data_IF_750771515775
#
_entry.id   IF_750771515775
#
_cell.length_a   1.000
_cell.length_b   1.000
_cell.length_c   1.000
_cell.angle_alpha   90.00
_cell.angle_beta   90.00
_cell.angle_gamma   90.00
#
_symmetry.space_group_name_H-M   'P 1'
#
loop_
_entity.id
_entity.type
_entity.pdbx_description
1 polymer ?
#
# COMPACT_ATOMS: atom_id res chain seq x y z
N UNK A 1 9.21 13.53 26.58
CA UNK A 1 8.32 12.80 26.01
C UNK A 1 7.85 13.50 24.23
N UNK A 2 8.74 13.37 23.46
CA UNK A 2 8.56 13.72 21.46
C UNK A 2 7.17 13.30 21.39
N UNK A 3 6.46 14.02 21.35
CA UNK A 3 5.48 13.49 20.27
C UNK A 3 5.92 13.61 18.77
N UNK A 4 5.59 12.44 18.31
CA UNK A 4 6.28 11.75 17.21
C UNK A 4 5.04 12.77 16.38
N UNK A 5 5.88 13.34 15.05
CA UNK A 5 4.82 14.54 14.48
C UNK A 5 4.11 13.06 13.33
N UNK A 6 3.08 13.33 13.49
CA UNK A 6 2.45 12.62 11.68
C UNK A 6 2.94 13.08 10.37
N UNK A 7 3.10 12.51 9.99
CA UNK A 7 3.76 12.24 8.52
C UNK A 7 4.90 12.19 8.19
N UNK A 8 5.72 12.47 7.18
CA UNK A 8 7.22 12.01 6.30
C UNK A 8 7.60 13.24 6.25
N UNK A 9 8.53 13.50 7.16
CA UNK A 9 9.55 14.86 6.84
C UNK A 9 10.71 15.03 5.79
N UNK A 10 10.95 13.72 5.29
CA UNK A 10 12.32 13.26 4.74
C UNK A 10 12.50 13.89 3.39
N UNK A 11 11.56 14.21 3.13
CA UNK A 11 11.05 14.96 1.34
C UNK A 11 10.79 14.22 0.14
N UNK A 12 11.25 14.14 -0.83
CA UNK A 12 10.73 13.66 -2.00
C UNK A 12 11.57 11.36 -1.47
N UNK A 13 10.17 10.53 -2.00
CA UNK A 13 10.35 9.35 -1.86
C UNK A 13 10.45 8.81 -2.69
N UNK A 14 11.23 7.53 -3.62
CA UNK A 14 10.76 7.24 -4.87
C UNK A 14 10.65 5.55 -4.46
N UNK A 15 9.84 4.97 -4.37
CA UNK A 15 9.19 3.44 -3.65
C UNK A 15 9.15 2.19 -5.20
N UNK A 16 10.30 1.82 -5.23
CA UNK A 16 9.65 0.38 -6.27
C UNK A 16 9.09 -0.42 -5.39
N UNK A 17 7.87 -0.18 -5.96
CA UNK A 17 6.93 -1.16 -5.46
C UNK A 17 6.82 -2.52 -6.56
N UNK A 18 6.84 -3.76 -5.58
CA UNK A 18 6.41 -5.31 -6.15
C UNK A 18 6.48 -6.03 -5.30
N UNK A 19 5.42 -5.68 -3.97
CA UNK A 19 4.65 -6.38 -3.36
C UNK A 19 3.37 -7.26 -4.09
N UNK A 20 3.44 -7.21 -5.17
CA UNK A 20 2.34 -8.36 -5.66
C UNK A 20 2.27 -9.48 -5.61
N UNK A 21 1.23 -10.76 -4.60
CA UNK A 21 1.73 -11.39 -4.65
C UNK A 21 0.78 -12.43 -5.18
N UNK A 22 -0.52 -12.87 -5.36
CA UNK A 22 -1.46 -13.69 -5.94
C UNK A 22 -1.17 -13.55 -7.72
N UNK A 23 -1.36 -11.97 -8.14
CA UNK A 23 -1.36 -11.48 -9.33
C UNK A 23 -0.34 -11.49 -10.06
N UNK A 24 0.83 -11.56 -9.36
CA UNK A 24 2.01 -11.84 -9.71
C UNK A 24 2.20 -13.13 -9.76
N UNK A 25 1.99 -14.01 -9.11
CA UNK A 25 1.76 -15.74 -8.87
C UNK A 25 0.90 -15.92 -10.29
N UNK A 26 -0.05 -15.12 -10.76
CA UNK A 26 -0.81 -16.36 -11.50
C UNK A 26 -0.62 -15.58 -13.07
N UNK A 27 -0.58 -14.17 -13.22
CA UNK A 27 -0.12 -13.42 -14.46
C UNK A 27 1.00 -13.56 -14.80
N UNK A 28 1.73 -13.57 -14.17
CA UNK A 28 3.54 -13.89 -14.61
C UNK A 28 3.87 -15.30 -14.63
N UNK A 29 3.41 -16.21 -14.13
CA UNK A 29 3.68 -17.78 -13.96
C UNK A 29 2.35 -18.29 -14.52
N UNK A 30 1.38 -18.05 -14.41
CA UNK A 30 0.47 -18.88 -14.67
C UNK A 30 0.34 -20.14 -13.54
N UNK A 31 0.45 -20.04 -12.30
CA UNK A 31 0.21 -20.41 -11.01
C UNK A 31 -0.85 -20.42 -10.17
N UNK A 32 -1.72 -21.33 -10.20
CA UNK A 32 -3.07 -21.35 -9.45
C UNK A 32 -2.77 -22.04 -8.45
N UNK A 33 -3.66 -21.46 -7.49
CA UNK A 33 -3.73 -21.50 -5.88
C UNK A 33 -1.89 -21.52 -5.18
N UNK A 34 -1.83 -22.49 -4.00
CA UNK A 34 -0.80 -22.60 -3.41
C UNK A 34 -0.04 -22.88 -4.41
N UNK A 35 1.42 -21.94 -4.21
CA UNK A 35 2.74 -22.76 -4.99
C UNK A 35 3.23 -23.81 -4.21
N UNK A 36 3.63 -24.82 -5.10
CA UNK A 36 4.87 -25.84 -4.04
C UNK A 36 6.17 -24.51 -4.03
N UNK A 37 7.24 -25.05 -3.23
CA UNK A 37 7.95 -24.80 -3.09
C UNK A 37 9.05 -24.48 -4.15
N UNK A 38 9.41 -25.23 -5.29
CA UNK A 38 10.19 -24.62 -6.24
C UNK A 38 9.52 -23.31 -7.19
N UNK A 39 8.07 -23.42 -7.23
CA UNK A 39 7.17 -22.34 -7.83
C UNK A 39 7.51 -20.75 -6.41
N UNK A 40 7.59 -21.40 -5.22
CA UNK A 40 7.90 -20.28 -4.14
C UNK A 40 9.25 -19.60 -4.72
N UNK A 41 10.33 -20.68 -4.96
CA UNK A 41 11.64 -20.25 -4.95
C UNK A 41 11.65 -19.51 -6.39
N UNK A 42 11.03 -19.41 -7.70
CA UNK A 42 11.23 -19.14 -9.01
C UNK A 42 10.23 -17.72 -8.84
N UNK A 43 9.41 -17.67 -7.93
CA UNK A 43 8.63 -16.51 -7.89
C UNK A 43 9.40 -15.31 -6.61
N UNK A 44 10.43 -16.09 -6.02
CA UNK A 44 11.10 -15.09 -5.28
C UNK A 44 12.84 -14.81 -5.87
N UNK A 45 13.04 -15.67 -6.67
CA UNK A 45 14.33 -15.40 -7.61
C UNK A 45 13.67 -13.91 -9.02
N UNK A 46 12.33 -14.02 -9.14
CA UNK A 46 12.03 -13.28 -9.76
C UNK A 46 11.82 -11.61 -9.34
N UNK A 47 11.27 -11.45 -8.07
CA UNK A 47 11.35 -10.82 -7.12
C UNK A 47 13.14 -10.37 -6.78
N UNK A 48 13.75 -11.21 -6.73
CA UNK A 48 15.60 -10.75 -6.20
C UNK A 48 15.47 -10.22 -7.16
N UNK A 49 15.29 -10.32 -8.15
CA UNK A 49 15.91 -9.55 -10.05
C UNK A 49 15.37 -8.11 -9.83
N UNK A 50 14.02 -8.04 -9.66
CA UNK A 50 13.16 -6.66 -9.24
C UNK A 50 14.22 -5.93 -9.11
N UNK A 51 14.62 -6.21 -7.23
CA UNK A 51 15.07 -5.59 -6.32
C UNK A 51 16.64 -5.18 -6.85
N UNK A 52 17.56 -6.19 -7.62
CA UNK A 52 18.65 -5.93 -8.37
C UNK A 52 18.88 -5.09 -9.26
N UNK A 53 17.64 -4.43 -10.02
CA UNK A 53 17.33 -3.50 -10.75
C UNK A 53 17.18 -2.01 -10.09
N UNK A 54 16.80 -2.20 -9.01
CA UNK A 54 16.75 -1.00 -7.86
C UNK A 54 18.53 -0.83 -7.51
N UNK A 55 18.86 -1.70 -7.29
CA UNK A 55 20.38 -1.56 -7.11
C UNK A 55 21.19 -0.88 -7.59
N UNK A 56 21.03 -1.25 -9.09
CA UNK A 56 21.37 -1.09 -10.15
C UNK A 56 21.53 0.71 -10.77
N UNK A 57 20.56 0.84 -10.64
CA UNK A 57 19.66 2.93 -10.17
C UNK A 57 20.36 3.17 -9.18
N UNK A 58 20.43 2.55 -8.40
CA UNK A 58 21.84 3.30 -6.82
C UNK A 58 23.35 3.68 -7.60
N UNK A 59 23.34 2.20 -8.12
CA UNK A 59 25.00 2.56 -8.43
C UNK A 59 24.93 3.32 -9.34
N UNK A 60 23.98 3.64 -10.40
CA UNK A 60 24.11 5.09 -11.34
C UNK A 60 23.35 6.21 -10.91
N UNK A 61 23.59 6.23 -9.44
CA UNK A 61 23.51 7.44 -9.01
C UNK A 61 21.72 8.12 -8.41
N UNK A 62 20.67 6.97 -8.35
CA UNK A 62 20.32 7.29 -7.76
C UNK A 62 20.29 7.62 -6.29
N UNK A 63 19.68 8.87 -5.46
CA UNK A 63 20.01 8.80 -4.22
C UNK A 63 19.53 7.86 -3.02
N UNK A 64 20.43 6.92 -2.35
CA UNK A 64 19.63 5.85 -1.86
C UNK A 64 18.59 6.60 -0.28
N UNK A 65 19.50 7.39 0.19
CA UNK A 65 18.14 8.03 1.22
C UNK A 65 16.48 9.00 0.47
N UNK A 66 16.64 8.53 -0.40
CA UNK A 66 15.24 8.93 -1.43
C UNK A 66 15.15 8.00 -1.80
N UNK A 67 14.71 6.91 -1.59
CA UNK A 67 14.68 5.81 -2.48
C UNK A 67 14.32 4.19 -1.83
N UNK A 68 13.61 4.03 -1.92
CA UNK A 68 12.95 2.82 -1.40
C UNK A 68 12.00 1.56 -2.36
N UNK A 69 11.74 0.67 -1.48
CA UNK A 69 11.37 -1.02 -1.96
C UNK A 69 9.95 -1.49 -1.16
N UNK A 70 9.07 -1.27 -1.73
CA UNK A 70 7.83 -2.08 -1.21
C UNK A 70 7.33 -3.58 -1.89
N UNK A 71 8.04 -4.73 -1.01
CA UNK A 71 8.02 -5.88 -0.72
C UNK A 71 7.68 -6.62 0.39
N UNK A 72 6.49 -7.74 -0.29
CA UNK A 72 6.07 -8.89 0.80
C UNK A 72 7.02 -9.49 1.14
N UNK A 73 6.35 -10.24 2.47
CA UNK A 73 7.18 -11.10 2.95
C UNK A 73 7.20 -12.98 2.06
N UNK A 74 6.17 -13.05 1.83
CA UNK A 74 5.50 -14.13 0.89
C UNK A 74 6.80 -14.70 -0.21
N UNK A 75 6.88 -13.55 -0.50
CA UNK A 75 7.94 -14.11 -2.08
C UNK A 75 9.38 -13.53 -1.73
N UNK A 76 9.43 -12.00 -1.29
CA UNK A 76 10.46 -11.30 -0.92
C UNK A 76 10.64 -11.12 0.05
N UNK A 77 10.90 -12.23 1.04
CA UNK A 77 11.75 -12.67 2.26
C UNK A 77 13.26 -12.18 2.34
N UNK A 78 13.72 -12.14 1.39
CA UNK A 78 15.35 -12.31 1.41
C UNK A 78 15.56 -10.60 0.59
N UNK A 79 14.57 -9.88 0.39
CA UNK A 79 14.59 -8.63 -0.09
C UNK A 79 15.00 -7.65 0.95
N UNK A 80 14.39 -7.35 2.01
CA UNK A 80 14.50 -6.26 3.32
C UNK A 80 15.66 -6.11 3.61
N UNK A 81 16.59 -7.06 4.19
CA UNK A 81 17.90 -7.02 4.72
C UNK A 81 18.99 -6.31 3.84
N UNK A 82 18.65 -6.87 2.43
CA UNK A 82 19.71 -5.87 1.56
C UNK A 82 19.07 -4.62 1.15
N UNK A 83 18.06 -4.48 1.57
CA UNK A 83 17.61 -3.30 1.21
C UNK A 83 18.24 -2.17 1.94
N UNK A 84 17.95 -2.49 3.74
CA UNK A 84 18.29 -2.27 4.59
C UNK A 84 20.20 -1.71 4.76
N UNK A 85 20.54 -2.41 4.02
CA UNK A 85 22.00 -2.72 4.11
C UNK A 85 22.49 -1.81 2.87
N UNK A 86 21.67 -1.21 2.03
CA UNK A 86 22.01 0.00 1.10
C UNK A 86 21.62 1.29 1.59
N UNK A 87 21.23 1.35 2.40
CA UNK A 87 20.38 2.67 2.90
C UNK A 87 19.15 2.76 2.42
N UNK A 88 18.69 2.18 1.75
CA UNK A 88 17.30 2.09 0.79
C UNK A 88 15.76 2.16 2.25
N UNK A 89 14.71 2.40 2.08
CA UNK A 89 13.80 2.72 2.55
C UNK A 89 12.65 1.70 2.37
N UNK A 90 12.44 1.23 3.17
CA UNK A 90 11.98 -0.18 3.33
C UNK A 90 10.23 0.08 3.67
N UNK A 91 9.60 -0.55 2.70
CA UNK A 91 7.95 -0.36 3.22
C UNK A 91 7.98 -2.33 2.77
N UNK A 92 7.15 -2.68 4.10
CA UNK A 92 5.80 -4.14 3.45
C UNK A 92 4.42 -4.09 3.57
N UNK A 93 3.74 -4.67 3.14
CA UNK A 93 2.91 -5.27 3.18
C UNK A 93 1.66 -5.57 4.61
N UNK A 94 1.15 -4.98 4.97
CA UNK A 94 0.22 -6.19 6.16
C UNK A 94 -1.12 -6.40 5.83
N UNK A 95 -1.62 -5.92 4.67
CA UNK A 95 -2.98 -6.74 3.77
C UNK A 95 -3.04 -8.18 3.53
N UNK A 96 -3.87 -8.89 3.41
CA UNK A 96 -4.15 -9.92 3.22
C UNK A 96 -4.09 -9.66 1.27
N UNK A 97 -3.35 -10.26 0.34
CA UNK A 97 -3.57 -10.02 -0.90
C UNK A 97 -4.65 -10.60 -1.71
N UNK A 98 -5.32 -9.72 -2.88
CA UNK A 98 -6.27 -10.59 -3.24
C UNK A 98 -7.95 -9.97 -2.91
N UNK A 99 -8.32 -9.48 -1.53
CA UNK A 99 -9.34 -9.85 -0.56
C UNK A 99 -10.06 -7.91 -1.17
N UNK A 100 -11.35 -7.96 -1.48
CA UNK A 100 -11.57 -6.59 -1.54
C UNK A 100 -12.13 -5.67 -0.12
N UNK A 101 -12.37 -6.63 0.72
CA UNK A 101 -12.11 -6.20 2.48
C UNK A 101 -10.80 -6.19 2.75
N UNK A 102 -10.42 -5.41 3.62
CA UNK A 102 -8.82 -5.29 4.11
C UNK A 102 -9.15 -5.88 5.51
N UNK A 103 -8.66 -7.05 5.13
CA UNK A 103 -8.12 -8.06 6.77
C UNK A 103 -6.26 -8.13 6.32
N UNK A 104 -6.01 -8.49 7.86
CA UNK A 104 -4.50 -8.93 7.93
C UNK A 104 -3.78 -9.71 7.68
N UNK A 105 -2.93 -9.92 6.73
CA UNK A 105 -2.67 -11.00 6.18
C UNK A 105 -2.42 -12.56 7.17
N UNK A 106 -1.76 -12.20 8.33
CA UNK A 106 -1.03 -12.82 9.94
C UNK A 106 -2.29 -12.38 10.76
N UNK A 107 -3.55 -12.07 10.62
CA UNK A 107 -4.72 -12.20 11.90
C UNK A 107 -4.12 -10.81 12.99
N UNK A 108 -4.29 -11.43 13.68
CA UNK A 108 -3.74 -10.94 15.31
C UNK A 108 -2.23 -10.97 15.43
N UNK A 109 -1.50 -11.65 14.57
CA UNK A 109 0.03 -11.96 14.63
C UNK A 109 0.70 -10.92 13.67
N UNK A 110 0.01 -9.87 13.52
CA UNK A 110 0.56 -8.57 12.24
C UNK A 110 1.63 -7.96 12.85
N UNK A 111 1.32 -7.59 14.15
CA UNK A 111 2.37 -7.15 15.04
C UNK A 111 3.83 -7.93 14.69
N UNK A 112 4.05 -9.27 14.95
CA UNK A 112 5.44 -9.67 15.17
C UNK A 112 5.85 -9.95 13.72
N UNK A 113 4.99 -10.01 12.59
CA UNK A 113 5.60 -9.93 11.32
C UNK A 113 6.14 -8.55 11.42
N UNK A 114 5.25 -7.36 11.14
CA UNK A 114 5.73 -6.09 11.34
C UNK A 114 7.42 -5.95 12.11
N UNK A 115 7.16 -6.30 13.45
CA UNK A 115 8.95 -6.09 13.85
C UNK A 115 9.54 -7.28 13.72
N UNK A 116 9.74 -8.32 13.26
CA UNK A 116 10.61 -8.99 12.59
C UNK A 116 11.51 -8.29 11.51
N UNK A 117 10.36 -7.61 10.55
CA UNK A 117 11.46 -6.98 9.60
C UNK A 117 11.88 -5.37 9.71
N UNK A 118 11.02 -4.85 10.87
CA UNK A 118 11.02 -3.59 10.92
C UNK A 118 11.18 -2.83 10.04
N UNK A 119 10.04 -2.61 9.10
CA UNK A 119 9.99 -1.68 8.12
C UNK A 119 10.11 -0.10 8.03
N UNK A 120 10.73 0.68 7.46
CA UNK A 120 10.15 2.10 7.61
C UNK A 120 8.92 2.41 7.57
N UNK A 121 8.38 1.94 6.54
CA UNK A 121 6.60 2.19 6.68
C UNK A 121 6.20 0.62 6.79
N UNK A 122 4.98 0.73 7.53
CA UNK A 122 3.90 -0.62 7.52
C UNK A 122 2.93 -0.23 6.45
N UNK A 123 2.43 -0.88 4.97
CA UNK A 123 1.44 -0.25 3.89
C UNK A 123 0.24 -1.37 4.27
N UNK A 124 -0.77 -0.72 3.85
CA UNK A 124 -2.17 -1.54 3.14
C UNK A 124 -2.38 -0.60 2.55
N UNK A 125 -2.84 -1.66 1.31
CA UNK A 125 -4.09 -1.70 0.27
C UNK A 125 -5.05 -1.60 0.44
N UNK A 126 -6.14 -0.35 0.57
CA UNK A 126 -7.49 -0.45 0.99
C UNK A 126 -8.17 -0.15 0.15
N UNK A 127 -9.21 -0.90 -0.56
CA UNK A 127 -10.14 -0.72 -1.46
C UNK A 127 -11.54 0.13 -0.63
N UNK A 128 -11.71 1.47 -0.54
CA UNK A 128 -12.86 2.11 0.20
C UNK A 128 -13.53 3.00 -0.98
N UNK A 129 -14.70 2.98 -1.02
CA UNK A 129 -15.45 3.90 -1.59
C UNK A 129 -16.63 4.35 -0.27
N UNK A 130 -16.65 5.65 -0.47
CA UNK A 130 -17.62 6.22 0.81
C UNK A 130 -19.05 5.99 1.05
N UNK A 131 -19.47 5.97 -0.53
CA UNK A 131 -21.30 5.56 -0.84
C UNK A 131 -21.18 4.23 -1.53
N UNK A 132 -19.70 3.25 -1.05
CA UNK A 132 -19.80 1.88 -1.10
C UNK A 132 -21.03 1.21 -0.24
N UNK A 133 -20.80 -0.38 -0.03
CA UNK A 133 -20.94 -1.12 1.47
C UNK A 133 -20.54 -0.65 3.04
N UNK A 134 -21.44 0.66 3.53
CA UNK A 134 -21.33 0.94 4.46
C UNK A 134 -20.56 0.11 5.49
N UNK A 135 -21.21 -1.30 5.65
CA UNK A 135 -21.17 -2.19 6.79
C UNK A 135 -19.85 -2.64 6.50
N UNK A 136 -18.98 -3.31 5.39
CA UNK A 136 -18.02 -3.61 4.91
C UNK A 136 -16.54 -2.16 5.21
N UNK A 137 -17.30 -1.26 5.01
CA UNK A 137 -16.27 0.17 5.13
C UNK A 137 -16.23 0.66 6.79
N UNK A 138 -17.13 0.11 7.55
CA UNK A 138 -17.17 -0.03 9.39
C UNK A 138 -16.06 -1.09 9.74
N UNK A 139 -16.67 -2.18 8.70
CA UNK A 139 -15.46 -3.32 9.29
C UNK A 139 -13.94 -3.05 9.08
N UNK A 140 -13.92 -2.51 7.88
CA UNK A 140 -12.67 -2.22 7.56
C UNK A 140 -11.77 -1.01 8.51
N UNK A 141 -12.42 0.17 8.79
CA UNK A 141 -12.55 1.15 9.78
C UNK A 141 -11.58 0.25 10.91
N UNK A 142 -12.64 -0.20 12.14
CA UNK A 142 -12.16 -1.01 12.77
C UNK A 142 -10.61 -1.28 12.91
N UNK A 143 -10.68 -2.21 11.72
CA UNK A 143 -9.25 -2.70 11.90
C UNK A 143 -7.93 -2.10 11.24
N UNK A 144 -8.42 -0.73 10.43
CA UNK A 144 -7.39 0.00 10.02
C UNK A 144 -6.74 0.79 11.26
N UNK A 145 -8.17 1.09 12.21
CA UNK A 145 -7.73 1.87 13.54
C UNK A 145 -7.04 1.29 14.38
N UNK A 146 -7.24 -0.52 14.66
CA UNK A 146 -6.58 -1.35 15.35
C UNK A 146 -4.78 -0.70 14.99
N UNK A 147 -4.49 -0.99 13.54
CA UNK A 147 -3.21 -1.06 13.11
C UNK A 147 -2.39 0.53 12.79
N UNK A 148 -3.63 1.10 13.16
CA UNK A 148 -3.01 3.10 12.86
C UNK A 148 -2.57 3.41 14.35
N UNK A 149 -3.70 3.09 15.61
CA UNK A 149 -2.76 3.10 17.07
C UNK A 149 -1.59 2.00 17.64
N UNK A 150 -1.57 0.36 17.21
CA UNK A 150 -0.47 0.01 17.12
C UNK A 150 0.76 0.46 16.83
N UNK A 151 0.80 0.96 15.48
CA UNK A 151 2.15 1.45 14.87
C UNK A 151 2.27 2.37 15.54
N UNK A 152 1.71 3.67 15.77
CA UNK A 152 2.17 5.51 16.35
C UNK A 152 2.24 4.78 17.96
N UNK A 153 1.54 4.07 18.42
CA UNK A 153 2.18 3.58 19.90
C UNK A 153 3.44 3.33 20.14
N UNK A 154 4.07 2.59 18.63
CA UNK A 154 5.61 2.49 18.78
C UNK A 154 6.41 3.01 17.90
N UNK A 155 5.94 4.25 17.86
CA UNK A 155 6.48 4.98 16.66
C UNK A 155 7.17 4.65 15.49
N UNK A 156 6.22 3.91 14.77
CA UNK A 156 6.34 3.65 13.57
C UNK A 156 5.47 4.26 11.95
N UNK A 157 5.91 4.19 11.24
CA UNK A 157 5.16 5.19 10.22
C UNK A 157 4.03 4.47 9.53
N UNK A 158 2.96 5.07 9.03
CA UNK A 158 1.91 3.89 8.29
C UNK A 158 1.79 4.56 6.68
N UNK A 159 1.95 3.62 5.88
CA UNK A 159 1.70 4.46 4.26
C UNK A 159 0.25 3.29 4.13
N UNK A 160 -0.55 4.28 3.31
CA UNK A 160 -2.09 4.19 2.96
C UNK A 160 -1.95 3.87 1.57
N UNK A 161 -2.03 2.77 0.83
CA UNK A 161 -2.50 2.86 -0.83
C UNK A 161 -4.12 2.86 -0.52
N UNK A 162 -4.80 3.89 -0.91
CA UNK A 162 -6.00 4.06 -1.18
C UNK A 162 -6.81 4.21 -2.70
N UNK A 163 -7.41 2.94 -2.73
CA UNK A 163 -8.19 2.60 -4.19
C UNK A 163 -9.36 2.92 -4.01
N UNK A 164 -10.06 3.80 -4.81
CA UNK A 164 -11.99 4.20 -4.60
C UNK A 164 -12.76 3.35 -5.97
N UNK A 165 -12.62 2.18 -5.78
CA UNK A 165 -13.28 1.54 -7.39
C UNK A 165 -14.73 1.69 -7.32
N UNK A 166 -15.17 2.46 -8.60
CA UNK A 166 -16.61 2.67 -8.63
C UNK A 166 -17.66 1.62 -8.46
N UNK A 167 -18.79 1.77 -8.06
CA UNK A 167 -19.90 1.24 -7.88
C UNK A 167 -20.87 1.80 -8.96
N UNK A 168 -21.60 0.55 -9.33
CA UNK A 168 -21.95 0.10 -10.33
C UNK A 168 -23.29 0.96 -10.68
N UNK A 169 -23.60 2.09 -9.99
CA UNK A 169 -24.75 3.54 -9.86
C UNK A 169 -23.84 4.80 -10.08
N UNK A 170 -22.88 4.45 -10.00
CA UNK A 170 -21.56 5.12 -10.39
C UNK A 170 -20.89 5.10 -11.60
N UNK A 171 -20.77 4.00 -12.31
CA UNK A 171 -20.37 3.72 -13.65
C UNK A 171 -21.64 4.13 -14.66
N UNK A 172 -22.58 3.51 -14.27
CA UNK A 172 -24.11 3.94 -14.90
C UNK A 172 -24.04 5.35 -14.92
N UNK A 173 -24.30 6.30 -14.21
CA UNK A 173 -23.96 7.60 -14.08
C UNK A 173 -23.23 7.88 -15.49
N UNK A 174 -21.96 7.47 -15.62
CA UNK A 174 -20.88 8.69 -16.40
C UNK A 174 -20.81 7.36 -17.87
N UNK A 175 -22.08 6.64 -17.99
CA UNK A 175 -22.22 5.51 -19.39
C UNK A 175 -21.81 4.42 -19.20
N UNK A 176 -21.07 3.75 -17.88
CA UNK A 176 -20.45 2.75 -18.22
C UNK A 176 -18.90 2.96 -18.63
N UNK A 177 -18.25 4.02 -18.78
CA UNK A 177 -17.61 5.05 -19.04
C UNK A 177 -16.34 5.13 -17.78
N UNK A 178 -15.33 3.95 -17.59
CA UNK A 178 -14.20 3.89 -16.02
C UNK A 178 -13.21 5.49 -16.63
N UNK A 179 -13.00 6.26 -17.67
CA UNK A 179 -11.98 6.82 -17.61
C UNK A 179 -12.81 8.23 -17.34
N UNK A 180 -14.00 8.37 -17.58
CA UNK A 180 -14.94 9.59 -17.33
C UNK A 180 -15.55 9.33 -15.71
N UNK A 181 -15.63 7.79 -15.39
CA UNK A 181 -15.39 7.95 -13.92
C UNK A 181 -14.27 8.68 -12.99
N UNK A 182 -13.03 8.28 -13.59
CA UNK A 182 -11.58 8.28 -13.00
C UNK A 182 -11.65 10.33 -12.78
N UNK A 183 -12.12 10.72 -14.02
CA UNK A 183 -12.10 12.25 -14.32
C UNK A 183 -12.72 12.82 -13.65
N UNK A 184 -14.33 12.43 -13.39
CA UNK A 184 -15.60 13.37 -13.29
C UNK A 184 -15.94 12.85 -11.71
N UNK A 185 -15.87 11.45 -11.04
CA UNK A 185 -16.45 11.33 -9.85
C UNK A 185 -15.30 10.38 -8.98
N UNK A 186 -14.46 10.23 -9.68
CA UNK A 186 -13.49 9.48 -8.17
C UNK A 186 -12.24 10.75 -7.69
N UNK A 187 -12.18 11.91 -7.91
CA UNK A 187 -11.31 12.63 -7.22
C UNK A 187 -12.19 13.30 -6.06
N UNK A 188 -13.38 13.55 -6.28
CA UNK A 188 -14.25 13.76 -4.90
C UNK A 188 -14.80 12.84 -3.71
N UNK A 189 -14.66 11.19 -4.67
CA UNK A 189 -15.28 10.52 -3.72
C UNK A 189 -13.96 10.15 -3.14
N UNK A 190 -13.06 10.17 -2.96
CA UNK A 190 -11.23 9.71 -2.81
C UNK A 190 -11.46 11.11 -1.51
N UNK A 191 -11.70 12.40 -2.40
CA UNK A 191 -11.43 13.25 -0.81
C UNK A 191 -12.48 12.95 0.51
N UNK A 192 -13.77 12.19 0.18
CA UNK A 192 -14.21 11.83 0.85
C UNK A 192 -13.69 10.53 1.82
N UNK A 193 -13.16 9.38 0.77
CA UNK A 193 -12.69 8.45 1.62
C UNK A 193 -12.07 8.76 2.58
N UNK A 194 -10.83 9.52 2.44
CA UNK A 194 -9.58 10.34 3.11
C UNK A 194 -10.26 11.16 4.35
N UNK A 195 -11.52 11.90 4.52
CA UNK A 195 -12.35 12.38 5.82
C UNK A 195 -12.82 11.66 6.37
N UNK A 196 -13.53 10.07 5.63
CA UNK A 196 -14.09 9.09 6.61
C UNK A 196 -13.07 8.08 7.01
N UNK A 197 -11.91 7.92 6.71
CA UNK A 197 -10.83 7.70 7.23
C UNK A 197 -10.40 8.41 8.38
N UNK A 198 -9.83 9.30 8.41
CA UNK A 198 -9.52 10.13 9.85
C UNK A 198 -10.16 10.46 10.40
N UNK A 199 -11.51 10.62 10.15
CA UNK A 199 -12.79 10.49 11.03
C UNK A 199 -13.04 9.81 11.97
N UNK A 200 -12.57 8.63 11.52
CA UNK A 200 -12.52 6.96 11.96
C UNK A 200 -11.33 6.75 13.25
N UNK A 201 -10.37 8.32 13.14
CA UNK A 201 -9.56 7.86 13.99
C UNK A 201 -8.25 6.85 13.39
N UNK A 202 -7.87 6.99 11.79
CA UNK A 202 -6.56 6.35 11.48
C UNK A 202 -6.31 7.30 10.42
N UNK A 203 -5.06 7.47 11.03
CA UNK A 203 -3.72 8.07 11.01
C UNK A 203 -2.68 7.91 9.82
N UNK A 204 -2.82 8.71 8.88
CA UNK A 204 -1.62 7.71 7.72
C UNK A 204 -0.17 8.81 7.74
N UNK A 205 0.72 8.86 7.92
CA UNK A 205 1.96 9.13 7.25
C UNK A 205 1.93 9.03 6.20
N UNK A 206 1.75 8.82 5.25
CA UNK A 206 1.72 8.76 3.25
C UNK A 206 0.83 8.41 3.19
N UNK A 207 -0.06 9.04 2.09
CA UNK A 207 -1.12 8.49 1.11
C UNK A 207 -0.60 8.35 0.16
N UNK A 208 -1.12 7.23 -0.20
CA UNK A 208 -0.82 6.52 -1.77
C UNK A 208 -1.90 6.54 -2.51
N UNK A 209 -2.37 7.13 -3.63
CA UNK A 209 -3.70 7.45 -4.22
C UNK A 209 -3.40 7.35 -5.43
N UNK A 210 -4.20 6.90 -6.19
CA UNK A 210 -4.78 7.05 -7.61
C UNK A 210 -4.34 8.34 -8.09
N UNK A 211 -4.11 8.45 -9.24
CA UNK A 211 -3.35 9.57 -10.06
C UNK A 211 -4.61 10.65 -10.45
N UNK A 212 -4.65 11.45 -10.46
CA UNK A 212 -5.42 13.05 -10.73
C UNK A 212 -5.07 13.78 -11.55
N UNK A 213 -5.70 13.74 -13.15
CA UNK A 213 -5.25 14.21 -13.77
C UNK A 213 -5.41 15.63 -14.19
N UNK A 214 -6.54 16.12 -13.43
CA UNK A 214 -7.16 17.53 -13.85
C UNK A 214 -6.26 18.38 -12.06
N UNK A 215 -5.93 19.77 -12.91
CA UNK A 215 -5.16 20.50 -11.82
C UNK A 215 -6.53 20.86 -10.97
N UNK A 216 -7.81 21.18 -10.97
CA UNK A 216 -8.76 21.57 -10.09
C UNK A 216 -9.37 20.59 -9.51
N UNK A 217 -9.03 18.88 -9.68
CA UNK A 217 -9.54 18.10 -8.62
C UNK A 217 -8.25 17.61 -7.91
N UNK A 218 -6.68 17.98 -8.22
CA UNK A 218 -5.26 17.69 -7.64
C UNK A 218 -5.56 18.53 -6.54
N UNK A 219 -6.21 19.87 -6.31
CA UNK A 219 -6.58 21.11 -5.65
C UNK A 219 -7.31 20.13 -4.61
N UNK A 220 -8.49 19.69 -4.61
CA UNK A 220 -9.35 19.40 -3.68
C UNK A 220 -8.66 17.42 -2.89
N UNK A 221 -8.22 17.21 -3.37
CA UNK A 221 -7.68 15.78 -2.17
C UNK A 221 -6.50 16.73 -1.87
N UNK A 222 -6.58 16.23 -0.31
CA UNK A 222 -5.55 16.68 0.76
C UNK A 222 -4.48 15.69 0.85
N UNK A 223 -3.67 16.46 0.77
CA UNK A 223 -2.12 15.72 0.92
C UNK A 223 -1.48 15.55 2.31
#
# INVERSE_FOLDING_TARGET
EGFMSLGYSGGKLFILAFDHRGSFQTKMFGIEGSPDPSQTETIADAKRLIYEGMELAVERGANPAATGVLVDEQFGSKVPERAKSKGLKLAMPVEKSGENEFFFEYGDDFGHHIEKFDPDFSKVLVRYNPEGDAAMNERQLGRLRTLSEWLHERNRKFLFELLVPAEPGQLEAVGGDSDRYDAELRPELMRGAIEAIQNAGVEADIWKIEGVDRKEAQSQVPL
#
